data_IF_165790807089
#
_entry.id   IF_165790807089
#
_cell.length_a   1.000
_cell.length_b   1.000
_cell.length_c   1.000
_cell.angle_alpha   90.00
_cell.angle_beta   90.00
_cell.angle_gamma   90.00
#
_symmetry.space_group_name_H-M   'P 1'
#
loop_
_entity.id
_entity.type
_entity.pdbx_description
1 polymer ?
#
# COMPACT_ATOMS: atom_id res chain seq x y z
N UNK A 1 24.18 -3.48 4.64
CA UNK A 1 23.26 -3.99 3.13
C UNK A 1 22.60 -4.57 2.32
N UNK A 2 22.91 -5.73 2.22
CA UNK A 2 22.73 -7.16 1.92
C UNK A 2 21.65 -7.77 2.94
N UNK A 3 21.65 -7.39 4.31
CA UNK A 3 20.63 -8.32 4.89
C UNK A 3 19.42 -8.02 4.73
N UNK A 4 18.87 -6.30 4.32
CA UNK A 4 17.71 -5.99 4.20
C UNK A 4 17.13 -6.50 2.83
N UNK A 5 18.16 -6.07 1.85
CA UNK A 5 17.57 -7.16 0.20
C UNK A 5 17.29 -8.13 -0.07
N UNK A 6 18.08 -9.39 1.22
CA UNK A 6 17.50 -10.60 1.09
C UNK A 6 16.33 -10.53 2.34
N UNK A 7 16.29 -9.79 3.16
CA UNK A 7 14.62 -9.83 3.73
C UNK A 7 13.73 -9.35 2.74
N UNK A 8 13.68 -8.10 2.26
CA UNK A 8 12.69 -7.86 1.04
C UNK A 8 12.46 -8.94 -0.21
N UNK A 9 13.35 -9.67 -0.71
CA UNK A 9 13.10 -10.89 -1.51
C UNK A 9 12.60 -11.74 -0.93
N UNK A 10 12.76 -12.38 -0.18
CA UNK A 10 12.00 -12.92 1.27
C UNK A 10 10.75 -13.06 1.10
N UNK A 11 9.96 -11.47 1.79
CA UNK A 11 8.58 -11.18 1.51
C UNK A 11 8.08 -10.88 0.48
N UNK A 12 8.75 -10.32 -0.78
CA UNK A 12 8.05 -10.43 -2.34
C UNK A 12 8.00 -11.79 -2.49
N UNK A 13 9.16 -12.74 -2.55
CA UNK A 13 8.42 -14.20 -3.45
C UNK A 13 7.36 -14.80 -2.34
N UNK A 14 6.96 -14.61 -1.03
CA UNK A 14 6.21 -15.15 -0.39
C UNK A 14 4.88 -14.20 -0.57
N UNK A 15 4.54 -12.56 -1.11
CA UNK A 15 3.40 -12.17 -1.20
C UNK A 15 2.98 -12.76 -2.36
N UNK A 16 3.93 -12.68 -3.84
CA UNK A 16 3.41 -13.36 -5.19
C UNK A 16 2.84 -15.19 -5.09
N UNK A 17 3.18 -15.90 -4.07
CA UNK A 17 2.18 -16.71 -3.59
C UNK A 17 0.89 -16.92 -3.30
N UNK A 18 0.61 -15.07 -2.11
CA UNK A 18 -0.75 -15.36 -1.90
C UNK A 18 -1.60 -14.58 -3.07
N UNK A 19 -0.81 -13.63 -3.97
CA UNK A 19 -1.30 -13.18 -5.01
C UNK A 19 -1.92 -14.13 -5.85
N UNK A 20 -1.38 -15.08 -6.60
CA UNK A 20 -1.87 -16.27 -7.29
C UNK A 20 -2.65 -17.09 -6.56
N UNK A 21 -2.34 -17.30 -5.68
CA UNK A 21 -4.12 -18.06 -4.71
C UNK A 21 -5.02 -17.20 -4.73
N UNK A 22 -4.92 -16.53 -4.70
CA UNK A 22 -6.15 -15.62 -4.70
C UNK A 22 -6.44 -15.12 -6.49
N UNK A 23 -6.14 -16.24 -7.06
CA UNK A 23 -6.28 -15.50 -8.42
C UNK A 23 -5.95 -14.11 -9.04
N UNK A 24 -5.57 -13.46 -8.80
CA UNK A 24 -4.86 -12.34 -8.86
C UNK A 24 -3.90 -12.10 -9.84
N UNK A 25 -3.64 -11.43 -10.64
CA UNK A 25 -2.49 -10.79 -11.49
C UNK A 25 -1.92 -9.85 -10.88
N UNK A 26 -2.68 -8.83 -10.36
CA UNK A 26 -1.80 -7.89 -9.24
C UNK A 26 -2.11 -8.14 -8.24
N UNK A 27 -0.68 -7.78 -7.97
CA UNK A 27 0.33 -7.28 -6.15
C UNK A 27 -0.73 -6.42 -5.64
N UNK A 28 -1.41 -6.67 -4.75
CA UNK A 28 -1.80 -5.68 -3.67
C UNK A 28 -1.29 -5.47 -2.09
N UNK A 29 -0.83 -4.15 -1.19
CA UNK A 29 -0.53 -4.49 -0.52
C UNK A 29 -1.10 -5.19 0.57
N UNK A 30 -2.38 -5.31 0.81
CA UNK A 30 -2.97 -6.81 1.55
C UNK A 30 -2.43 -8.25 1.48
N UNK A 31 -1.58 -8.58 0.10
CA UNK A 31 -0.60 -9.52 -0.31
C UNK A 31 0.20 -9.89 0.89
N UNK A 32 1.46 -8.52 1.43
CA UNK A 32 2.02 -8.64 2.22
C UNK A 32 1.93 -8.81 3.58
N UNK A 33 0.15 -8.94 4.09
CA UNK A 33 -0.34 -8.96 5.80
C UNK A 33 0.33 -10.56 6.35
N UNK A 34 -0.48 -11.13 5.64
CA UNK A 34 -0.07 -12.74 5.52
C UNK A 34 1.35 -13.48 5.73
N UNK A 35 2.07 -12.64 5.11
CA UNK A 35 3.25 -12.79 4.75
C UNK A 35 4.38 -12.43 5.76
N UNK A 36 3.76 -11.08 7.09
CA UNK A 36 4.75 -10.47 7.89
C UNK A 36 4.05 -11.33 9.00
N UNK A 37 2.79 -11.69 9.16
CA UNK A 37 2.33 -12.67 10.45
C UNK A 37 2.81 -13.78 10.45
N UNK A 38 3.63 -14.44 9.36
CA UNK A 38 4.17 -15.91 9.23
C UNK A 38 5.60 -15.23 9.56
N UNK A 39 6.39 -14.18 9.38
CA UNK A 39 6.98 -14.29 10.41
C UNK A 39 7.43 -13.23 11.60
N UNK A 40 6.26 -13.10 11.68
CA UNK A 40 5.92 -12.36 13.15
C UNK A 40 6.36 -11.36 13.48
N UNK A 41 6.62 -10.39 11.69
CA UNK A 41 6.74 -8.76 12.01
C UNK A 41 5.66 -7.99 12.22
N UNK A 42 5.69 -7.08 12.43
CA UNK A 42 4.74 -5.90 12.94
C UNK A 42 3.91 -5.58 11.17
N UNK A 43 2.52 -5.43 11.87
CA UNK A 43 2.02 -5.12 10.31
C UNK A 43 2.06 -3.27 10.42
N UNK A 44 2.42 -3.61 9.01
CA UNK A 44 2.35 -1.87 7.96
C UNK A 44 1.23 -1.41 8.08
N UNK A 45 1.00 -0.98 9.61
CA UNK A 45 -0.61 0.16 9.02
C UNK A 45 -0.89 1.18 8.12
N UNK A 46 -2.17 1.29 7.30
CA UNK A 46 -2.07 3.01 6.67
C UNK A 46 -1.75 2.38 5.22
N UNK A 47 -1.28 1.03 4.62
CA UNK A 47 -1.08 1.17 3.40
C UNK A 47 -2.41 0.49 2.58
N UNK A 48 -3.81 0.35 3.61
CA UNK A 48 -4.85 -0.25 2.56
C UNK A 48 -5.50 0.85 1.36
N UNK A 49 -5.22 0.51 0.19
CA UNK A 49 -5.28 1.26 -0.67
C UNK A 49 -7.09 1.45 -1.08
N UNK A 50 -7.74 2.41 -0.48
CA UNK A 50 -9.45 1.86 -1.32
C UNK A 50 -9.46 2.26 -2.05
N UNK A 51 -8.78 3.03 -3.13
CA UNK A 51 -9.20 3.38 -4.49
C UNK A 51 -7.37 2.67 -5.50
N UNK A 52 -7.01 2.19 -4.96
CA UNK A 52 -5.56 1.27 -5.94
C UNK A 52 -4.49 2.39 -6.13
N UNK A 53 -4.93 3.61 -5.68
CA UNK A 53 -4.03 4.62 -6.17
C UNK A 53 -2.47 5.12 -4.84
N UNK A 54 -1.41 5.65 -5.05
CA UNK A 54 -0.49 5.89 -3.95
C UNK A 54 -1.17 7.18 -3.13
N UNK A 55 -1.18 7.01 -1.57
CA UNK A 55 -1.92 7.97 -1.29
C UNK A 55 -0.67 9.40 -0.76
N UNK A 56 0.17 9.14 -1.90
CA UNK A 56 1.47 10.24 -0.81
C UNK A 56 1.85 10.61 -2.64
N UNK A 57 2.39 11.81 -2.16
CA UNK A 57 3.35 12.42 -3.72
C UNK A 57 4.48 12.64 -3.25
N UNK A 58 5.57 12.27 -3.36
CA UNK A 58 6.84 12.50 -3.60
C UNK A 58 7.53 13.51 -4.02
N UNK A 59 8.36 14.44 -2.92
CA UNK A 59 9.12 15.83 -3.24
C UNK A 59 10.40 15.66 -3.28
N UNK A 60 11.23 16.14 -4.23
CA UNK A 60 12.35 15.78 -4.31
C UNK A 60 13.38 17.36 -3.40
N UNK A 61 13.58 17.43 -2.47
CA UNK A 61 14.38 18.08 -2.16
C UNK A 61 16.06 18.39 -2.10
N UNK A 62 16.68 18.86 -2.46
CA UNK A 62 18.29 19.70 -1.78
C UNK A 62 18.71 19.26 -0.51
N UNK A 63 19.43 18.12 -0.56
CA UNK A 63 19.60 17.99 0.88
C UNK A 63 21.14 18.80 0.95
N UNK A 64 21.47 18.99 1.99
CA UNK A 64 22.83 19.87 2.53
C UNK A 64 24.13 19.02 1.85
N UNK A 65 24.21 17.57 1.66
CA UNK A 65 25.52 16.94 0.95
C UNK A 65 24.84 16.51 -0.43
N UNK A 66 24.48 17.40 -1.23
CA UNK A 66 24.07 17.21 -2.56
C UNK A 66 23.84 16.35 -3.13
N UNK A 67 22.71 15.28 -1.85
CA UNK A 67 21.97 14.13 -2.09
C UNK A 67 20.31 14.62 -2.45
N UNK A 68 19.97 13.60 -3.21
CA UNK A 68 18.33 13.91 -3.05
C UNK A 68 17.67 13.54 -1.73
N UNK A 69 16.88 13.98 -1.00
CA UNK A 69 15.66 13.90 -0.28
C UNK A 69 14.63 13.99 -0.67
N UNK A 70 13.81 12.29 -0.78
CA UNK A 70 12.73 12.22 -1.00
C UNK A 70 11.58 12.44 0.48
N UNK A 71 10.35 13.32 0.12
CA UNK A 71 9.85 13.83 0.77
C UNK A 71 8.66 13.15 0.72
N UNK A 72 8.05 12.62 1.60
CA UNK A 72 6.31 12.16 1.50
C UNK A 72 5.54 13.29 1.87
N UNK A 73 4.43 13.96 0.76
CA UNK A 73 3.77 15.40 1.37
C UNK A 73 2.42 14.18 2.09
N UNK A 74 2.40 15.08 3.03
CA UNK A 74 0.66 14.46 4.01
C UNK A 74 -0.08 15.86 3.97
N UNK A 75 -1.04 16.08 3.33
CA UNK A 75 -1.99 17.09 3.78
C UNK A 75 -3.08 16.99 4.73
N UNK A 76 -2.79 17.06 5.90
CA UNK A 76 -3.70 17.61 7.07
C UNK A 76 -5.04 17.84 6.34
N UNK A 77 -6.43 16.80 6.65
CA UNK A 77 -7.15 17.05 6.32
C UNK A 77 -8.28 17.22 7.60
N UNK A 78 -8.88 18.47 7.60
CA UNK A 78 -9.93 19.05 8.52
C UNK A 78 -10.81 17.43 8.98
N UNK A 79 -11.02 18.04 10.20
CA UNK A 79 -12.11 16.67 10.91
C UNK A 79 -13.47 17.06 10.12
N UNK A 80 -14.07 17.95 9.92
CA UNK A 80 -15.18 18.73 9.51
C UNK A 80 -15.55 18.15 7.98
N UNK A 81 -14.70 18.27 6.97
CA UNK A 81 -14.54 17.76 5.85
C UNK A 81 -14.39 16.24 5.59
N UNK A 82 -13.70 15.11 6.96
CA UNK A 82 -13.81 13.81 6.84
C UNK A 82 -15.37 13.29 7.32
N UNK A 83 -15.80 14.25 8.38
CA UNK A 83 -17.34 13.91 8.72
C UNK A 83 -18.40 14.10 7.93
N UNK A 84 -18.31 15.32 7.21
CA UNK A 84 -18.70 15.67 5.91
C UNK A 84 -18.73 14.76 4.78
N UNK A 85 -17.60 13.95 4.23
CA UNK A 85 -17.64 13.45 3.07
C UNK A 85 -18.41 12.35 3.06
N UNK A 86 -19.47 12.47 1.36
CA UNK A 86 -20.42 11.55 0.63
C UNK A 86 -19.58 9.81 0.87
N UNK A 87 -20.48 9.71 1.56
CA UNK A 87 -20.37 8.02 1.21
C UNK A 87 -20.33 7.51 -0.23
N UNK A 88 -18.67 6.33 -0.16
CA UNK A 88 -18.50 5.60 -1.15
C UNK A 88 -19.86 5.14 -2.02
N UNK A 89 -19.71 5.55 -3.36
CA UNK A 89 -21.13 3.78 -4.04
C UNK A 89 -20.11 2.80 -3.91
N UNK A 90 -21.46 2.32 -3.69
CA UNK A 90 -21.11 0.43 -3.23
C UNK A 90 -21.60 0.33 -4.62
N UNK A 91 -20.86 -1.06 -4.70
CA UNK A 91 -20.98 -1.47 -6.77
C UNK A 91 -22.75 -2.50 -6.18
N UNK A 92 -23.24 -2.80 -7.27
CA UNK A 92 -23.86 -3.97 -6.87
C UNK A 92 -23.42 -5.03 -7.10
N UNK A 93 -24.02 -6.15 -6.11
CA UNK A 93 -23.64 -7.14 -6.22
C UNK A 93 -23.60 -8.15 -7.72
N UNK A 94 -24.72 -7.86 -8.66
CA UNK A 94 -24.93 -8.72 -9.71
C UNK A 94 -24.54 -7.81 -10.59
N UNK A 95 -23.62 -8.88 -10.91
CA UNK A 95 -23.50 -8.75 -12.93
C UNK A 95 -24.09 -10.01 -13.48
N UNK A 96 -25.22 -9.89 -13.72
CA UNK A 96 -25.87 -11.08 -15.01
C UNK A 96 -25.49 -9.68 -15.99
N UNK A 97 -24.27 -10.33 -17.22
CA UNK A 97 -24.36 -10.14 -18.50
C UNK A 97 -26.08 -10.38 -19.21
N UNK A 98 -26.32 -9.05 -19.82
CA UNK A 98 -27.08 -9.51 -20.88
C UNK A 98 -26.47 -8.56 -22.26
#
# INVERSE_FOLDING_TARGET
>A
MLEATVIVRFLLQHAIKFTRKCRRTKMITEDFEPVMKIRYLEPIVEFRLSNGKLPFKTTTAAGSNHREVQCIEVHELQLDQVITALMPKISNVYGFVD
#
